data_IF_322330749311
#
_entry.id   IF_322330749311
#
_cell.length_a   1.000
_cell.length_b   1.000
_cell.length_c   1.000
_cell.angle_alpha   90.00
_cell.angle_beta   90.00
_cell.angle_gamma   90.00
#
_symmetry.space_group_name_H-M   'P 1'
#
loop_
_entity.id
_entity.type
_entity.pdbx_description
1 polymer ?
#
# COMPACT_ATOMS: atom_id res chain seq x y z
N UNK A 1 17.14 9.13 -20.42
CA UNK A 1 16.47 9.48 -19.80
C UNK A 1 15.42 9.81 -18.52
N UNK A 2 15.67 8.31 -18.06
CA UNK A 2 15.14 7.81 -16.87
C UNK A 2 15.95 8.31 -15.91
N UNK A 3 16.75 9.06 -15.56
CA UNK A 3 17.35 9.77 -13.88
C UNK A 3 16.57 11.04 -13.89
N UNK A 4 15.62 11.63 -14.21
CA UNK A 4 14.93 12.64 -14.28
C UNK A 4 14.16 12.26 -13.08
N UNK A 5 13.54 11.74 -13.21
CA UNK A 5 12.03 11.14 -12.89
C UNK A 5 12.41 10.36 -11.49
N UNK A 6 13.38 9.84 -11.22
CA UNK A 6 14.11 9.23 -10.11
C UNK A 6 14.59 10.10 -9.19
N UNK A 7 15.36 11.36 -9.78
CA UNK A 7 15.55 12.44 -9.30
C UNK A 7 14.05 13.25 -8.29
N UNK A 8 13.25 13.40 -9.30
CA UNK A 8 11.93 13.95 -8.67
C UNK A 8 10.87 13.18 -7.86
N UNK A 9 11.58 11.81 -7.87
CA UNK A 9 10.62 11.45 -6.49
C UNK A 9 11.63 11.34 -5.66
N UNK A 10 13.16 10.91 -5.42
CA UNK A 10 14.06 11.16 -4.64
C UNK A 10 13.77 12.71 -3.78
N UNK A 11 13.74 13.47 -4.99
CA UNK A 11 13.37 15.15 -4.13
C UNK A 11 11.88 15.43 -3.00
N UNK A 12 10.96 14.44 -3.95
CA UNK A 12 9.54 14.59 -2.91
C UNK A 12 9.60 13.48 -1.87
N UNK A 13 10.53 12.55 -1.68
CA UNK A 13 10.21 11.85 -0.69
C UNK A 13 11.70 12.78 0.40
N UNK A 14 12.81 13.14 0.02
CA UNK A 14 13.96 14.38 0.66
C UNK A 14 13.30 15.31 1.15
N UNK A 15 11.81 15.84 0.82
CA UNK A 15 11.18 17.59 1.39
C UNK A 15 10.49 16.77 2.39
N UNK A 16 10.08 15.44 2.44
CA UNK A 16 9.64 15.00 3.67
C UNK A 16 10.46 14.47 4.44
N UNK A 17 10.90 13.98 4.40
CA UNK A 17 12.39 12.77 4.95
C UNK A 17 13.46 13.51 5.62
N UNK A 18 13.55 14.50 5.02
CA UNK A 18 15.15 15.43 5.13
C UNK A 18 15.16 16.73 5.71
N UNK A 19 14.00 17.35 6.28
CA UNK A 19 13.98 18.17 7.10
C UNK A 19 14.05 17.81 8.44
N UNK A 20 13.94 16.37 8.77
CA UNK A 20 13.81 15.94 10.17
C UNK A 20 15.27 15.26 11.13
N UNK A 21 16.36 15.74 10.24
CA UNK A 21 17.66 15.35 10.52
C UNK A 21 18.99 16.37 10.76
N UNK A 22 19.43 16.68 11.65
CA UNK A 22 20.37 16.28 12.56
C UNK A 22 19.83 16.76 13.62
N UNK A 23 19.58 16.57 14.92
CA UNK A 23 19.78 17.13 16.42
C UNK A 23 20.05 16.40 17.18
N UNK A 24 21.20 15.72 17.87
CA UNK A 24 21.47 15.10 19.32
C UNK A 24 20.00 15.26 20.12
N UNK A 25 19.65 13.12 20.08
CA UNK A 25 19.20 12.51 20.97
C UNK A 25 18.79 11.24 20.37
N UNK A 26 19.90 10.34 20.77
CA UNK A 26 19.27 9.46 19.90
C UNK A 26 18.73 8.08 19.86
N UNK A 27 17.37 8.28 21.63
CA UNK A 27 16.60 7.23 21.75
C UNK A 27 15.33 8.16 20.87
N UNK A 28 15.49 10.03 20.65
CA UNK A 28 14.06 10.29 20.68
C UNK A 28 14.16 10.33 19.14
N UNK A 29 15.36 10.33 18.09
CA UNK A 29 15.17 10.04 17.03
C UNK A 29 14.89 8.78 16.20
N UNK A 30 15.01 7.63 17.09
CA UNK A 30 15.19 6.66 16.66
C UNK A 30 13.18 6.40 16.59
N UNK A 31 12.80 6.75 18.09
CA UNK A 31 10.65 6.33 17.72
C UNK A 31 10.61 7.72 16.94
N UNK A 32 10.91 8.71 16.72
CA UNK A 32 10.24 9.77 15.87
C UNK A 32 10.47 8.81 14.37
N UNK A 33 11.55 8.59 13.71
CA UNK A 33 11.54 7.95 12.67
C UNK A 33 10.75 6.42 12.51
N UNK A 34 10.75 5.73 13.76
CA UNK A 34 9.82 4.70 13.81
C UNK A 34 8.44 5.62 13.61
N UNK A 35 8.06 6.47 14.15
CA UNK A 35 6.48 6.92 14.07
C UNK A 35 6.35 7.57 12.45
N UNK A 36 7.51 8.16 11.97
CA UNK A 36 7.36 8.65 10.64
C UNK A 36 7.00 7.33 10.01
N UNK A 37 7.53 6.14 9.88
CA UNK A 37 7.36 4.61 9.06
C UNK A 37 6.18 4.35 9.31
N UNK A 38 5.69 4.07 11.02
CA UNK A 38 4.54 3.62 11.03
C UNK A 38 3.23 4.52 10.42
N UNK A 39 3.19 6.17 10.53
CA UNK A 39 2.65 6.44 9.94
C UNK A 39 2.65 6.84 8.37
N UNK A 40 3.82 6.27 7.52
CA UNK A 40 3.60 6.00 6.54
C UNK A 40 2.92 4.96 5.73
N UNK A 41 1.78 5.49 6.20
CA UNK A 41 0.55 4.24 5.86
C UNK A 41 0.85 3.64 3.98
N UNK A 42 1.57 4.50 2.99
CA UNK A 42 2.22 3.86 1.66
C UNK A 42 2.75 2.75 1.58
N UNK A 43 3.85 2.93 2.34
CA UNK A 43 5.26 2.20 2.57
C UNK A 43 4.46 0.53 2.96
N UNK A 44 3.67 0.62 4.00
CA UNK A 44 2.98 -0.71 3.59
C UNK A 44 2.89 -1.74 2.66
N UNK A 45 2.29 -1.07 1.57
CA UNK A 45 1.55 -1.64 0.14
C UNK A 45 2.79 -1.52 -0.89
N UNK A 46 4.39 -1.39 -0.13
CA UNK A 46 5.34 -1.57 -1.03
C UNK A 46 5.32 -2.98 -1.53
N UNK A 47 5.11 -3.94 -1.18
CA UNK A 47 4.84 -5.38 -1.23
C UNK A 47 3.94 -5.59 -2.42
N UNK A 48 2.45 -5.09 -2.28
CA UNK A 48 1.66 -4.51 -3.44
C UNK A 48 2.05 -4.74 -5.35
N UNK A 49 3.18 -3.14 -4.89
CA UNK A 49 4.29 -2.78 -5.88
C UNK A 49 4.64 -4.20 -6.51
N UNK A 50 5.85 -4.55 -5.18
CA UNK A 50 6.47 -5.47 -5.82
C UNK A 50 6.15 -6.69 -6.72
N UNK A 51 4.96 -7.18 -6.12
CA UNK A 51 3.99 -8.25 -7.04
C UNK A 51 3.31 -7.72 -8.24
N UNK A 52 3.00 -6.61 -8.41
CA UNK A 52 2.41 -6.05 -9.77
C UNK A 52 3.43 -5.75 -10.48
N UNK A 53 5.05 -5.46 -10.23
CA UNK A 53 5.46 -5.26 -10.64
C UNK A 53 6.90 -6.38 -11.04
N UNK A 54 7.03 -7.96 -10.40
CA UNK A 54 7.88 -8.47 -10.44
C UNK A 54 8.37 -9.30 -11.53
N UNK A 55 7.78 -9.02 -12.31
CA UNK A 55 8.35 -9.22 -13.99
C UNK A 55 9.26 -8.12 -14.49
N UNK A 56 9.39 -6.83 -13.83
CA UNK A 56 9.74 -6.02 -14.02
C UNK A 56 11.11 -5.26 -13.15
N UNK A 57 11.03 -5.81 -12.25
CA UNK A 57 11.87 -5.63 -10.76
C UNK A 57 12.72 -6.78 -10.89
N UNK A 58 14.20 -5.71 -10.64
CA UNK A 58 15.20 -6.75 -10.33
C UNK A 58 14.94 -7.67 -9.06
N UNK A 59 15.46 -8.81 -8.81
CA UNK A 59 15.26 -9.18 -7.07
C UNK A 59 15.38 -8.93 -5.91
N UNK A 60 16.42 -7.92 -6.08
CA UNK A 60 16.98 -6.98 -4.57
C UNK A 60 15.84 -5.92 -4.28
N UNK A 61 15.37 -5.80 -5.18
CA UNK A 61 14.62 -4.76 -5.59
C UNK A 61 12.99 -4.69 -4.76
N UNK A 62 12.42 -6.08 -5.61
CA UNK A 62 11.33 -7.02 -4.74
C UNK A 62 11.76 -7.24 -3.55
N UNK A 63 12.61 -7.92 -3.32
CA UNK A 63 13.08 -8.26 -1.87
C UNK A 63 13.39 -7.03 -0.79
N UNK A 64 13.37 -5.79 -1.50
CA UNK A 64 13.62 -4.58 -0.69
C UNK A 64 12.11 -3.82 -0.28
N UNK A 65 11.71 -4.24 -1.38
CA UNK A 65 9.97 -3.78 -1.15
C UNK A 65 8.86 -4.31 -0.41
N UNK A 66 9.11 -5.99 -0.07
CA UNK A 66 8.90 -6.40 1.07
C UNK A 66 8.92 -5.73 1.94
N UNK A 67 10.62 -6.06 2.63
CA UNK A 67 11.17 -5.37 3.77
C UNK A 67 10.62 -4.03 4.41
N UNK A 68 10.72 -3.20 3.09
CA UNK A 68 9.87 -1.76 3.59
C UNK A 68 8.70 -2.10 4.05
N UNK A 69 7.91 -2.87 3.51
CA UNK A 69 6.59 -2.93 3.82
C UNK A 69 6.55 -4.08 5.06
N UNK A 70 6.46 -5.18 5.08
CA UNK A 70 7.28 -5.83 7.03
C UNK A 70 7.98 -4.89 7.84
N UNK A 71 8.55 -3.89 7.31
CA UNK A 71 9.22 -2.82 8.51
C UNK A 71 8.17 -1.57 8.60
N UNK A 72 7.34 -1.19 7.64
CA UNK A 72 6.59 -0.41 7.90
C UNK A 72 4.78 -0.87 8.73
N UNK A 73 4.36 -1.76 8.55
CA UNK A 73 3.51 -2.53 9.48
C UNK A 73 4.09 -3.23 10.81
N UNK A 74 5.34 -3.41 11.15
CA UNK A 74 5.86 -3.92 12.53
C UNK A 74 5.80 -2.11 13.24
N UNK A 75 6.19 -1.04 12.13
CA UNK A 75 6.36 0.16 13.08
C UNK A 75 5.18 0.54 13.61
N UNK A 76 4.30 0.83 12.38
CA UNK A 76 3.16 0.94 12.66
C UNK A 76 2.56 0.47 14.42
N UNK A 77 2.38 -1.18 14.26
CA UNK A 77 2.12 -1.77 15.59
C UNK A 77 3.07 -1.06 16.58
N UNK A 78 4.09 -1.65 16.46
CA UNK A 78 4.53 -0.38 17.78
C UNK A 78 4.44 0.77 18.02
N UNK A 79 3.73 1.58 17.28
CA UNK A 79 3.91 2.80 17.59
C UNK A 79 1.99 2.61 18.56
N UNK A 80 1.56 2.00 18.09
CA UNK A 80 -0.16 2.16 18.79
C UNK A 80 0.12 1.00 20.09
N UNK A 81 1.47 0.50 19.57
CA UNK A 81 1.05 -0.38 21.62
C UNK A 81 2.15 0.68 22.36
N UNK A 82 2.92 1.57 22.20
CA UNK A 82 3.39 2.87 22.73
C UNK A 82 3.02 3.45 23.43
N UNK A 83 1.25 3.99 22.12
CA UNK A 83 0.90 4.80 22.63
C UNK A 83 -0.27 4.29 23.46
N UNK A 84 -0.61 3.20 23.20
CA UNK A 84 -2.00 2.45 24.43
C UNK A 84 -1.38 2.42 25.93
N UNK A 85 -2.65 2.71 26.63
CA UNK A 85 -2.25 2.82 27.60
C UNK A 85 -2.37 1.20 28.41
N UNK A 86 -1.16 1.46 29.63
CA UNK A 86 -0.80 0.06 29.99
C UNK A 86 -1.54 -1.46 30.04
N UNK A 87 -2.82 -1.12 30.66
CA UNK A 87 -3.68 -2.09 31.07
C UNK A 87 -4.20 -2.87 29.38
N UNK A 88 -4.38 -2.08 28.34
CA UNK A 88 -4.92 -2.72 27.04
C UNK A 88 -3.86 -2.39 26.33
N UNK A 89 -2.35 -2.59 25.84
CA UNK A 89 -1.30 -2.59 25.16
C UNK A 89 -1.41 -4.18 24.64
N UNK A 90 -1.51 -5.25 25.56
CA UNK A 90 -1.24 -6.78 24.52
C UNK A 90 -2.84 -6.96 24.08
N UNK A 91 -4.30 -6.29 24.17
CA UNK A 91 -5.19 -6.36 23.44
C UNK A 91 -4.89 -5.57 22.12
N UNK A 92 -4.06 -4.29 22.19
CA UNK A 92 -3.84 -3.46 21.13
C UNK A 92 -3.46 -3.77 20.30
N UNK A 93 -1.83 -4.65 20.63
CA UNK A 93 -1.55 -5.10 19.54
C UNK A 93 -1.93 -6.60 18.95
N UNK A 94 -2.87 -7.23 19.75
CA UNK A 94 -3.44 -8.32 19.23
C UNK A 94 -4.49 -8.12 18.38
N UNK A 95 -6.04 -6.79 18.66
CA UNK A 95 -6.49 -6.53 17.49
C UNK A 95 -5.66 -6.22 16.04
N UNK A 96 -4.86 -5.20 16.36
CA UNK A 96 -3.83 -4.79 14.82
C UNK A 96 -3.11 -6.29 14.44
N UNK A 97 -2.96 -7.08 14.84
CA UNK A 97 -1.93 -7.76 14.43
C UNK A 97 -3.33 -9.04 13.98
N UNK A 98 -4.35 -9.52 14.59
CA UNK A 98 -5.09 -10.15 13.78
C UNK A 98 -5.86 -9.94 13.02
N UNK A 99 -6.38 -8.54 12.97
CA UNK A 99 -7.64 -7.68 12.24
C UNK A 99 -6.86 -6.77 11.25
N UNK A 100 -6.54 -6.04 11.75
CA UNK A 100 -6.10 -4.59 11.06
C UNK A 100 -4.91 -5.07 9.83
N UNK A 101 -4.01 -5.99 10.44
CA UNK A 101 -3.05 -6.15 9.45
C UNK A 101 -3.56 -6.72 8.08
N UNK A 102 -4.69 -8.17 8.67
CA UNK A 102 -4.69 -8.69 7.54
C UNK A 102 -5.62 -8.23 6.76
N UNK A 103 -6.78 -7.29 7.54
CA UNK A 103 -7.41 -6.24 6.88
C UNK A 103 -6.39 -5.24 5.71
N UNK A 104 -5.85 -5.03 6.08
CA UNK A 104 -4.99 -3.81 5.21
C UNK A 104 -4.30 -4.33 4.68
N UNK A 105 -3.78 -5.69 4.29
CA UNK A 105 -3.08 -6.50 3.19
C UNK A 105 -3.98 -7.49 2.45
N UNK A 106 -4.53 -8.29 2.91
CA UNK A 106 -4.74 -9.64 2.19
C UNK A 106 -6.30 -8.67 1.17
N UNK A 107 -7.40 -7.93 1.86
CA UNK A 107 -8.49 -7.38 1.33
C UNK A 107 -7.80 -6.30 -0.06
N UNK A 108 -7.33 -5.22 0.43
CA UNK A 108 -6.17 -4.65 -0.66
C UNK A 108 -5.62 -5.28 -1.76
N UNK A 109 -4.55 -6.32 -1.29
CA UNK A 109 -4.12 -7.51 -2.57
C UNK A 109 -4.96 -8.11 -3.14
N UNK A 110 -6.16 -8.57 -2.75
CA UNK A 110 -6.84 -9.66 -3.62
C UNK A 110 -7.89 -8.39 -4.41
N UNK A 111 -8.16 -7.58 -4.29
CA UNK A 111 -8.65 -6.73 -4.94
C UNK A 111 -7.75 -6.00 -6.26
N UNK A 112 -6.68 -5.87 -6.02
CA UNK A 112 -5.39 -4.99 -6.80
C UNK A 112 -5.12 -6.06 -7.57
N UNK A 113 -4.73 -7.54 -7.08
CA UNK A 113 -4.58 -8.27 -8.45
C UNK A 113 -5.51 -8.23 -8.95
N UNK A 114 -6.83 -8.78 -8.51
CA UNK A 114 -8.20 -8.55 -9.62
C UNK A 114 -8.44 -7.89 -11.00
N UNK A 115 -8.11 -6.75 -10.32
CA UNK A 115 -7.68 -5.74 -11.25
C UNK A 115 -6.41 -5.52 -12.25
N UNK A 116 -5.34 -6.31 -11.80
CA UNK A 116 -4.33 -6.78 -12.98
C UNK A 116 -4.97 -7.75 -13.53
N UNK A 117 -5.55 -9.08 -13.28
CA UNK A 117 -6.06 -9.87 -13.95
C UNK A 117 -7.44 -9.08 -14.87
N UNK A 118 -7.77 -8.70 -14.34
CA UNK A 118 -9.04 -7.63 -15.48
C UNK A 118 -8.21 -6.97 -16.27
N UNK A 119 -7.57 -6.48 -15.98
CA UNK A 119 -6.91 -5.42 -17.15
C UNK A 119 -5.92 -6.17 -18.28
N UNK A 120 -4.88 -7.35 -17.50
CA UNK A 120 -4.77 -8.41 -18.49
C UNK A 120 -5.55 -9.22 -19.55
N UNK A 121 -7.01 -9.58 -18.98
CA UNK A 121 -7.99 -10.60 -19.86
C UNK A 121 -8.03 -9.34 -21.05
N UNK A 122 -8.28 -7.98 -20.79
CA UNK A 122 -8.68 -7.10 -21.61
C UNK A 122 -7.74 -6.66 -22.37
N UNK A 123 -6.74 -6.91 -22.43
CA UNK A 123 -5.43 -6.42 -22.91
C UNK A 123 -5.07 -7.80 -24.07
N UNK A 124 -5.58 -8.63 -23.92
CA UNK A 124 -4.99 -10.02 -24.34
C UNK A 124 -6.07 -10.80 -25.16
N UNK A 125 -7.68 -10.31 -24.60
CA UNK A 125 -8.62 -10.63 -25.08
C UNK A 125 -8.67 -10.65 -26.59
N UNK A 126 -8.90 -11.06 -27.75
CA UNK A 126 -9.27 -10.30 -28.62
C UNK A 126 -11.23 -10.70 -28.71
N UNK A 127 -11.60 -11.13 -27.65
CA UNK A 127 -13.09 -11.49 -27.48
C UNK A 127 -13.62 -10.45 -26.87
N UNK A 128 -13.47 -9.37 -26.42
CA UNK A 128 -13.84 -8.55 -25.70
C UNK A 128 -14.03 -7.26 -27.04
N UNK A 129 -13.31 -7.18 -27.81
CA UNK A 129 -13.40 -6.53 -29.51
C UNK A 129 -15.38 -7.28 -29.78
N UNK A 130 -15.57 -8.39 -29.36
CA UNK A 130 -16.93 -8.37 -30.37
C UNK A 130 -18.32 -8.21 -29.32
N UNK A 131 -17.94 -8.20 -27.99
CA UNK A 131 -18.96 -7.57 -27.14
C UNK A 131 -19.34 -5.99 -26.72
N UNK A 132 -19.17 -5.59 -28.07
CA UNK A 132 -19.95 -3.96 -28.05
C UNK A 132 -19.36 -3.01 -27.23
N UNK A 133 -18.20 -2.91 -26.34
CA UNK A 133 -17.36 -1.73 -25.13
C UNK A 133 -16.72 -1.43 -26.34
N UNK A 134 -17.01 -0.71 -27.43
CA UNK A 134 -16.42 0.15 -28.49
C UNK A 134 -15.00 -0.27 -28.74
N UNK A 135 -14.30 -1.16 -28.87
CA UNK A 135 -13.06 -1.92 -29.35
C UNK A 135 -13.17 -2.66 -30.55
N UNK A 136 -13.54 -1.94 -31.38
CA UNK A 136 -13.38 -2.32 -33.05
C UNK A 136 -12.24 -2.45 -33.18
N UNK A 137 -11.60 -2.98 -34.34
CA UNK A 137 -10.37 -2.78 -35.07
C UNK A 137 -9.80 -1.11 -35.07
N UNK A 138 -10.79 -0.24 -34.54
CA UNK A 138 -9.45 0.92 -34.48
C UNK A 138 -9.33 1.34 -32.82
N UNK A 139 -9.72 0.80 -31.55
CA UNK A 139 -9.85 0.49 -30.52
C UNK A 139 -8.23 0.79 -30.06
N UNK A 140 -8.46 1.77 -29.00
CA UNK A 140 -7.01 2.23 -28.10
C UNK A 140 -5.99 0.97 -27.89
N UNK A 141 -6.71 -0.17 -27.82
CA UNK A 141 -5.68 -1.46 -26.85
C UNK A 141 -5.46 -2.29 -28.46
N UNK A 142 -5.85 -2.44 -29.53
CA UNK A 142 -5.42 -2.84 -30.56
C UNK A 142 -4.33 -1.91 -31.22
N UNK A 143 -3.84 -0.64 -30.60
CA UNK A 143 -2.54 0.31 -31.21
C UNK A 143 -1.64 0.37 -30.29
N UNK A 144 -1.90 -0.47 -28.78
CA UNK A 144 -0.74 -0.09 -28.08
C UNK A 144 0.44 -1.21 -28.57
N UNK A 145 1.50 -0.96 -28.33
CA UNK A 145 2.67 -1.68 -28.20
C UNK A 145 3.20 -2.36 -27.80
N UNK A 146 3.87 -3.93 -27.88
CA UNK A 146 3.91 -5.10 -27.32
C UNK A 146 4.08 -4.63 -25.62
N UNK A 147 4.73 -3.36 -25.54
CA UNK A 147 5.60 -3.11 -24.13
C UNK A 147 4.48 -2.61 -23.27
N UNK A 148 3.39 -1.72 -23.97
CA UNK A 148 2.47 -1.25 -23.33
C UNK A 148 1.57 -2.20 -22.94
N UNK A 149 1.37 -3.12 -23.82
CA UNK A 149 0.34 -4.17 -23.01
C UNK A 149 0.76 -4.83 -22.01
N UNK A 150 2.05 -4.92 -21.93
CA UNK A 150 2.89 -5.46 -20.95
C UNK A 150 2.64 -5.03 -19.55
N UNK A 151 3.22 -3.39 -19.92
CA UNK A 151 3.19 -2.29 -18.57
C UNK A 151 1.99 -2.16 -18.32
N UNK A 152 0.74 -1.88 -18.92
CA UNK A 152 -1.00 -1.74 -18.86
C UNK A 152 -1.71 -2.69 -17.41
N UNK A 153 -1.17 -3.80 -17.30
CA UNK A 153 -2.08 -4.26 -16.35
C UNK A 153 -0.73 -3.76 -14.71
N UNK A 154 0.51 -3.85 -14.41
CA UNK A 154 0.95 -3.19 -13.68
C UNK A 154 0.45 -1.77 -13.10
N UNK A 155 0.75 -1.01 -13.95
CA UNK A 155 -0.16 0.43 -14.38
C UNK A 155 -1.49 0.77 -13.90
N UNK A 156 -2.42 -0.49 -13.99
CA UNK A 156 -3.56 -0.37 -13.29
C UNK A 156 -3.75 -0.73 -12.20
N UNK A 157 -3.00 -1.82 -11.96
CA UNK A 157 -2.70 -1.85 -10.54
C UNK A 157 -2.39 -1.00 -9.80
N UNK A 158 -1.34 0.03 -10.20
CA UNK A 158 -0.51 0.78 -9.14
C UNK A 158 -1.35 2.26 -8.89
N UNK A 159 -2.32 2.26 -10.03
CA UNK A 159 -2.93 3.38 -10.39
C UNK A 159 -4.47 2.82 -9.23
N UNK A 160 -4.81 1.50 -9.04
CA UNK A 160 -5.97 0.98 -8.34
C UNK A 160 -5.39 0.96 -6.71
N UNK A 161 -4.10 0.96 -5.98
CA UNK A 161 -4.05 1.37 -4.98
C UNK A 161 -4.39 2.04 -4.03
N UNK A 162 -4.46 3.78 -5.03
CA UNK A 162 -4.58 4.63 -3.99
C UNK A 162 -5.86 5.02 -4.06
N UNK A 163 -7.10 4.50 -4.79
CA UNK A 163 -8.68 4.50 -4.12
C UNK A 163 -8.69 3.38 -3.48
N UNK A 164 -8.00 2.54 -3.96
CA UNK A 164 -8.67 0.91 -2.99
C UNK A 164 -8.44 1.19 -1.58
N UNK A 165 -6.82 1.08 -1.46
CA UNK A 165 -6.16 0.60 0.23
C UNK A 165 -6.84 1.96 1.22
N UNK A 166 -7.75 3.70 0.94
CA UNK A 166 -8.52 4.07 2.12
C UNK A 166 -9.35 3.87 2.09
N UNK A 167 -9.97 2.92 1.03
CA UNK A 167 -11.66 2.55 1.17
C UNK A 167 -11.74 1.77 1.64
N UNK A 168 -11.10 0.31 1.79
CA UNK A 168 -10.79 -0.95 2.37
C UNK A 168 -10.61 -0.58 3.92
N UNK A 169 -9.56 0.44 3.91
CA UNK A 169 -9.23 0.63 5.39
C UNK A 169 -10.04 1.78 6.51
N UNK A 170 -11.25 2.46 5.63
CA UNK A 170 -12.03 3.41 6.06
C UNK A 170 -13.30 2.31 6.41
N UNK A 171 -13.46 1.03 5.43
CA UNK A 171 -14.26 0.40 5.54
C UNK A 171 -14.53 -0.60 7.18
N UNK A 172 -12.64 -1.09 7.12
CA UNK A 172 -12.69 -1.88 8.15
C UNK A 172 -12.55 -1.37 9.75
N UNK A 173 -12.21 -0.31 9.97
CA UNK A 173 -12.86 0.80 10.65
C UNK A 173 -13.91 0.99 11.17
N UNK A 174 -14.45 1.07 9.99
CA UNK A 174 -16.29 1.54 10.53
C UNK A 174 -16.91 -0.18 10.84
N UNK A 175 -16.15 -1.17 10.34
CA UNK A 175 -16.85 -2.63 11.01
C UNK A 175 -16.37 -2.68 12.53
N UNK A 176 -14.84 -2.72 12.25
CA UNK A 176 -13.92 -3.35 13.54
C UNK A 176 -14.38 -2.42 14.94
N UNK A 177 -14.24 -1.05 14.82
CA UNK A 177 -14.53 -0.06 16.35
C UNK A 177 -15.37 -0.26 16.76
N UNK A 178 -16.30 -0.53 16.15
CA UNK A 178 -17.77 -0.50 17.12
C UNK A 178 -17.97 -1.85 17.88
N UNK A 179 -17.61 -2.77 17.21
CA UNK A 179 -17.34 -4.23 17.50
C UNK A 179 -16.49 -4.90 18.14
N UNK A 180 -15.29 -5.01 17.81
CA UNK A 180 -13.90 -5.76 18.55
C UNK A 180 -13.09 -4.52 19.43
N UNK A 181 -13.00 -3.32 18.30
CA UNK A 181 -12.45 -2.39 19.37
C UNK A 181 -13.55 -2.10 20.49
N UNK A 182 -14.61 -1.71 20.59
CA UNK A 182 -15.69 -2.08 21.54
C UNK A 182 -15.61 -3.20 22.93
N UNK A 183 -15.50 -4.54 22.48
CA UNK A 183 -15.02 -6.02 23.14
C UNK A 183 -13.91 -5.93 23.52
N UNK A 184 -12.81 -5.34 23.39
CA UNK A 184 -11.33 -5.35 23.60
C UNK A 184 -10.80 -3.40 24.71
N UNK A 185 -12.00 -2.99 24.76
CA UNK A 185 -11.93 -1.57 25.88
C UNK A 185 -11.25 -0.72 25.10
N UNK A 186 -10.88 -0.61 23.63
CA UNK A 186 -10.12 0.70 23.00
C UNK A 186 -10.88 1.32 22.51
N UNK A 187 -10.49 2.56 22.80
CA UNK A 187 -10.88 3.72 22.88
C UNK A 187 -9.85 4.46 21.74
N UNK A 188 -10.84 4.83 20.35
CA UNK A 188 -10.33 5.35 19.47
C UNK A 188 -10.57 6.72 19.09
N UNK A 189 -9.70 8.16 19.42
CA UNK A 189 -9.64 9.07 19.94
C UNK A 189 -9.79 10.10 18.22
N UNK A 190 -9.60 9.48 17.66
CA UNK A 190 -9.35 9.95 16.06
C UNK A 190 -10.11 10.38 15.28
N UNK A 191 -11.47 10.65 16.16
CA UNK A 191 -12.92 10.97 14.94
C UNK A 191 -13.28 12.61 16.21
N UNK A 192 -12.71 13.46 16.40
CA UNK A 192 -12.80 14.99 16.51
C UNK A 192 -12.42 15.31 15.09
#
# INVERSE_FOLDING_TARGET
>A
NAGGILRGIAASMRGSALSSTISSSSSTSIKSAIRAVGQARPLAFASEGAVAGETLLPRWLYGSMWGLSISAICADVYVKYDDAPRDIKRNTVLYWMAFHVPASLIVPAMIVHRVAHLTEDIVRDRRIELRGIGTGKNGIVSKLSPRARALAPVMAAMISIIPVVPMVDRVAESIMEPTLGRYLGLEFRHHE
#
